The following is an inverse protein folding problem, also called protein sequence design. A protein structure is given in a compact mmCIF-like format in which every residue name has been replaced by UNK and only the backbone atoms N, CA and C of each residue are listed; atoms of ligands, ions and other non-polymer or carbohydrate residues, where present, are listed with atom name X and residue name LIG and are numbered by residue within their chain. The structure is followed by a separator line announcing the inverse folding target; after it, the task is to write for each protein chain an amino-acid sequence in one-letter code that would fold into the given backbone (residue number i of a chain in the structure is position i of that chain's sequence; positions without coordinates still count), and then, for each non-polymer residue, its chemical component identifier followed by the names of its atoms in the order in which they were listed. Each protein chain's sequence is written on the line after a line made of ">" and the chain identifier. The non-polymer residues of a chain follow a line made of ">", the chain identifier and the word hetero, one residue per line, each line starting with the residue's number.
data_IF_206906616646
#
_entry.id   IF_206906616646
#
_cell.length_a   1.000
_cell.length_b   1.000
_cell.length_c   1.000
_cell.angle_alpha   90.00
_cell.angle_beta   90.00
_cell.angle_gamma   90.00
#
_symmetry.space_group_name_H-M   'P 1'
#
loop_
_entity.id
_entity.type
_entity.pdbx_description
1 polymer ?
#
# COMPACT_ATOMS: atom_id res chain seq x y z
N UNK A 1 -13.30 5.84 -18.70
CA UNK A 1 -13.00 4.72 -17.81
C UNK A 1 -12.00 4.71 -16.80
N UNK A 2 -11.77 5.09 -15.28
CA UNK A 2 -11.71 5.72 -14.24
C UNK A 2 -10.49 5.05 -13.59
N UNK A 3 -9.19 4.97 -14.13
CA UNK A 3 -8.54 4.13 -13.06
C UNK A 3 -8.71 4.83 -11.35
N UNK A 4 -9.05 3.96 -10.89
CA UNK A 4 -8.67 3.78 -9.01
C UNK A 4 -7.12 3.06 -8.47
N UNK A 5 -6.54 4.63 -8.40
CA UNK A 5 -4.94 4.96 -7.86
C UNK A 5 -4.83 5.32 -6.57
N UNK A 6 -4.07 4.94 -5.67
CA UNK A 6 -3.58 5.56 -4.30
C UNK A 6 -2.14 5.81 -4.51
N UNK A 7 -2.17 6.83 -3.44
CA UNK A 7 -1.04 7.46 -3.50
C UNK A 7 -0.61 7.11 -2.22
N UNK A 8 0.69 6.20 -2.50
CA UNK A 8 2.31 5.85 -1.44
C UNK A 8 3.05 6.78 -0.90
N UNK A 9 3.18 7.01 -0.22
CA UNK A 9 4.31 7.91 0.48
C UNK A 9 5.81 6.82 0.81
N UNK A 10 6.51 6.54 -0.08
CA UNK A 10 7.71 5.80 0.00
C UNK A 10 8.83 6.21 1.22
N UNK A 11 9.69 5.66 2.00
CA UNK A 11 11.32 5.97 2.58
C UNK A 11 11.50 6.93 2.03
N UNK A 12 11.71 7.14 1.05
CA UNK A 12 13.03 8.39 0.34
C UNK A 12 11.85 9.37 -0.11
N UNK A 13 10.65 9.67 0.49
CA UNK A 13 10.05 10.80 0.30
C UNK A 13 9.28 10.98 -1.22
N UNK A 14 9.47 10.09 -1.40
CA UNK A 14 9.23 9.57 -3.58
C UNK A 14 7.37 9.24 -3.04
N UNK A 15 6.82 9.62 -3.79
CA UNK A 15 5.46 9.66 -4.04
C UNK A 15 5.15 8.22 -5.19
N UNK A 16 4.59 6.99 -4.92
CA UNK A 16 4.55 6.62 -6.20
C UNK A 16 3.04 6.10 -6.17
N UNK A 17 2.25 5.90 -7.29
CA UNK A 17 1.06 5.89 -7.75
C UNK A 17 0.63 3.94 -8.12
N UNK A 18 0.20 3.95 -7.57
CA UNK A 18 -0.39 2.39 -7.14
C UNK A 18 -1.93 2.25 -7.95
N UNK A 19 -1.67 1.40 -9.14
CA UNK A 19 -2.94 0.95 -9.66
C UNK A 19 -3.93 0.00 -8.56
N UNK A 20 -4.79 0.28 -8.33
CA UNK A 20 -5.80 -0.87 -7.32
C UNK A 20 -6.73 -1.33 -8.23
N UNK A 21 -7.45 -0.53 -8.96
CA UNK A 21 -8.80 -1.31 -9.85
C UNK A 21 -8.99 -0.30 -10.76
N UNK A 22 -10.05 -0.41 -11.88
CA UNK A 22 -10.62 0.05 -13.01
C UNK A 22 -11.77 0.32 -12.44
N UNK A 23 -12.56 0.19 -11.52
CA UNK A 23 -14.01 0.32 -10.92
C UNK A 23 -14.35 0.44 -9.22
N UNK A 24 -15.26 1.11 -8.77
CA UNK A 24 -15.37 1.78 -7.05
C UNK A 24 -15.65 -0.09 -6.93
N UNK A 25 -16.81 -0.65 -7.48
CA UNK A 25 -16.95 -2.19 -7.00
C UNK A 25 -16.55 -2.97 -6.51
N UNK A 26 -15.06 -2.75 -7.49
CA UNK A 26 -13.63 -3.32 -7.30
C UNK A 26 -12.93 -2.77 -6.08
N UNK A 27 -12.78 -1.93 -5.99
CA UNK A 27 -12.35 -1.31 -4.87
C UNK A 27 -12.97 -1.36 -3.05
N UNK A 28 -14.34 -1.83 -3.29
CA UNK A 28 -14.99 -2.64 -2.06
C UNK A 28 -14.36 -4.11 -1.67
N UNK A 29 -13.88 -4.30 -2.84
CA UNK A 29 -13.40 -5.80 -2.60
C UNK A 29 -11.89 -5.80 -2.54
N UNK A 30 -10.85 -5.29 -2.88
CA UNK A 30 -9.85 -5.04 -2.41
C UNK A 30 -9.25 -4.76 -1.36
N UNK A 31 -8.83 -5.89 -0.33
CA UNK A 31 -7.99 -5.99 0.97
C UNK A 31 -6.85 -5.33 0.87
N UNK A 32 -7.01 -4.81 2.23
CA UNK A 32 -5.30 -4.02 2.64
C UNK A 32 -4.52 -4.92 2.10
N UNK A 33 -4.23 -6.06 2.15
CA UNK A 33 -3.26 -7.42 2.16
C UNK A 33 -2.76 -7.23 0.58
N UNK A 34 -3.96 -7.42 -0.42
CA UNK A 34 -4.19 -6.76 -1.74
C UNK A 34 -3.44 -5.94 -2.04
N UNK A 35 -3.61 -4.41 -1.55
CA UNK A 35 -2.67 -3.32 -1.51
C UNK A 35 -1.28 -3.35 -1.43
N UNK A 36 -0.62 -3.67 -0.22
CA UNK A 36 0.23 -4.21 0.25
C UNK A 36 1.15 -5.29 -0.90
N UNK A 37 0.42 -6.28 -1.39
CA UNK A 37 0.92 -7.28 -2.70
C UNK A 37 1.32 -6.76 -3.71
N UNK A 38 0.53 -5.30 -4.32
CA UNK A 38 0.78 -4.51 -5.25
C UNK A 38 1.88 -3.62 -5.55
N UNK A 39 2.02 -3.49 -3.78
CA UNK A 39 3.01 -2.37 -3.13
C UNK A 39 4.50 -2.90 -3.00
N UNK A 40 4.64 -4.23 -2.58
CA UNK A 40 5.69 -4.75 -2.47
C UNK A 40 6.35 -5.39 -3.99
N UNK A 41 5.80 -5.55 -4.77
CA UNK A 41 5.24 -6.07 -6.23
C UNK A 41 6.22 -5.08 -7.25
N UNK A 42 5.82 -3.62 -6.74
CA UNK A 42 6.18 -2.32 -7.63
C UNK A 42 7.43 -2.12 -6.95
N UNK A 43 8.34 -2.51 -5.49
CA UNK A 43 9.22 -2.36 -5.20
C UNK A 43 10.75 -3.33 -5.58
N UNK A 44 11.47 -2.71 -6.29
CA UNK A 44 12.40 -3.30 -6.23
C UNK A 44 13.32 -3.94 -5.06
N UNK A 45 13.41 -4.75 -5.13
CA UNK A 45 14.25 -5.71 -3.57
C UNK A 45 13.67 -6.21 -2.33
N UNK A 46 12.22 -5.45 -2.35
CA UNK A 46 11.60 -6.41 -1.23
C UNK A 46 10.42 -7.26 -1.65
N UNK A 47 11.42 -8.63 -0.95
CA UNK A 47 10.65 -10.06 -0.91
C UNK A 47 9.48 -10.27 -0.25
N UNK A 48 8.63 -11.40 -0.54
CA UNK A 48 7.65 -11.87 0.08
C UNK A 48 7.61 -11.01 1.64
N UNK A 49 9.15 -11.54 2.46
CA UNK A 49 9.23 -11.18 3.63
C UNK A 49 8.83 -9.86 4.05
N UNK A 50 9.26 -8.92 3.20
CA UNK A 50 8.89 -7.49 3.31
C UNK A 50 7.64 -7.00 4.01
N UNK A 51 6.57 -7.65 3.72
CA UNK A 51 5.57 -7.61 3.94
C UNK A 51 4.92 -7.11 5.80
N UNK A 52 5.82 -7.72 6.43
CA UNK A 52 6.01 -7.87 7.75
C UNK A 52 6.36 -6.44 8.15
N UNK A 53 7.15 -5.89 7.44
CA UNK A 53 8.01 -4.72 8.32
C UNK A 53 7.26 -3.58 7.13
N UNK A 54 6.62 -4.06 5.81
CA UNK A 54 5.21 -2.25 5.74
C UNK A 54 4.23 -2.06 6.49
N UNK A 55 4.59 -1.13 6.87
CA UNK A 55 3.37 -0.42 7.76
C UNK A 55 2.45 0.91 7.39
N UNK A 56 1.27 0.60 6.66
CA UNK A 56 0.79 1.75 5.95
C UNK A 56 -0.10 2.52 7.05
N UNK A 57 0.16 3.90 6.61
CA UNK A 57 -0.69 4.79 7.84
C UNK A 57 -1.46 5.77 7.19
N UNK A 58 -2.84 6.03 7.04
CA UNK A 58 -4.00 6.75 6.56
C UNK A 58 -4.80 7.22 7.81
N UNK A 59 -4.46 8.73 7.72
CA UNK A 59 -5.48 9.61 8.00
C UNK A 59 -4.51 9.40 9.25
N UNK A 60 -3.74 9.36 9.93
CA UNK A 60 -2.81 8.84 11.54
C UNK A 60 -3.25 7.36 12.09
N UNK A 61 -3.82 6.82 11.14
CA UNK A 61 -3.85 5.41 11.69
C UNK A 61 -3.42 4.32 10.92
N UNK A 62 -3.01 3.45 11.99
CA UNK A 62 -1.98 2.48 11.08
C UNK A 62 -3.09 1.14 10.55
N UNK A 63 -3.15 1.03 9.06
CA UNK A 63 -3.58 0.07 8.75
C UNK A 63 -3.07 -1.53 9.00
N UNK A 64 -4.12 -1.88 9.49
CA UNK A 64 -3.42 -3.39 9.87
C UNK A 64 -4.76 -4.60 9.75
N UNK A 65 -4.00 -5.57 9.39
CA UNK A 65 -5.09 -6.75 8.91
C UNK A 65 -5.86 -7.26 7.35
N UNK A 66 -7.06 -7.96 7.47
CA UNK A 66 -7.28 -7.90 6.05
C UNK A 66 -8.62 -7.15 5.51
N UNK A 67 -9.05 -6.40 6.39
CA UNK A 67 -10.45 -5.37 5.69
C UNK A 67 -10.11 -4.51 4.42
N UNK A 68 -11.18 -4.64 4.10
CA UNK A 68 -11.14 -3.94 2.53
C UNK A 68 -11.21 -2.48 2.88
N UNK A 69 -10.20 -2.01 1.54
CA UNK A 69 -9.56 -0.65 1.53
C UNK A 69 -11.03 0.42 1.82
N UNK A 70 -11.95 -0.26 1.31
CA UNK A 70 -13.06 0.65 1.50
C UNK A 70 -13.86 1.03 2.64
N UNK A 71 -13.61 -0.15 4.12
CA UNK A 71 -13.76 0.55 5.61
C UNK A 71 -12.94 1.28 6.22
N UNK A 72 -12.03 1.64 5.52
CA UNK A 72 -10.69 2.42 6.25
C UNK A 72 -10.74 4.08 5.29
N UNK A 73 -12.18 4.22 5.28
CA UNK A 73 -12.51 5.58 3.93
C UNK A 73 -11.60 5.80 2.64
N UNK A 74 -10.97 4.78 2.04
CA UNK A 74 -9.93 5.14 1.36
C UNK A 74 -10.88 5.22 -0.06
N UNK A 75 -10.32 6.57 -0.81
CA UNK A 75 -11.26 7.13 -1.77
C UNK A 75 -10.17 7.20 -2.90
N UNK A 76 -10.76 7.50 -3.95
CA UNK A 76 -9.76 7.95 -5.49
C UNK A 76 -8.74 8.66 -4.92
N UNK A 77 -7.19 8.47 -5.38
CA UNK A 77 -6.28 9.50 -5.18
C UNK A 77 -5.65 9.75 -3.59
N UNK A 78 -6.05 9.16 -2.62
CA UNK A 78 -6.02 8.97 -1.35
C UNK A 78 -4.43 8.66 -1.21
N UNK A 79 -4.22 9.52 0.05
CA UNK A 79 -2.70 9.40 0.36
C UNK A 79 -2.51 8.66 1.67
N UNK A 80 -1.78 7.31 1.56
CA UNK A 80 -0.77 6.53 2.24
C UNK A 80 0.26 6.83 2.62
N UNK A 81 0.78 6.96 4.28
CA UNK A 81 2.47 6.71 3.87
C UNK A 81 2.66 5.08 4.07
N UNK A 82 3.61 5.01 3.88
CA UNK A 82 4.43 3.89 3.75
C UNK A 82 5.49 4.02 4.52
N UNK A 83 5.49 3.36 5.66
CA UNK A 83 6.78 3.14 6.64
C UNK A 83 6.90 1.55 6.99
N UNK A 84 8.26 1.45 5.96
CA UNK A 84 9.29 0.24 6.39
C UNK A 84 10.31 0.57 7.70
N UNK A 85 10.37 -0.70 8.50
CA UNK A 85 11.69 -1.39 8.64
C UNK A 85 12.80 -1.78 7.83
N UNK A 86 13.80 -1.09 7.34
CA UNK A 86 14.31 -1.85 6.70
C UNK A 86 15.27 -2.48 7.75
N UNK A 87 15.25 -3.57 8.52
CA UNK A 87 16.30 -4.54 8.69
C UNK A 87 17.70 -4.52 7.78
N UNK A 88 18.79 -3.47 8.20
CA UNK A 88 19.70 -2.92 7.33
C UNK A 88 20.69 -4.59 7.27
N UNK A 89 19.97 -5.83 6.78
CA UNK A 89 21.16 -6.96 6.82
C UNK A 89 20.94 -7.49 5.39
N UNK A 90 22.25 -6.81 4.48
CA UNK A 90 22.59 -7.10 3.20
C UNK A 90 23.79 -7.78 3.93
N UNK A 91 23.12 -9.68 4.27
CA UNK A 91 23.51 -10.94 4.39
C UNK A 91 25.11 -10.74 3.78
N UNK A 92 26.01 -10.42 4.16
CA UNK A 92 27.45 -10.60 3.51
C UNK A 92 27.74 -12.12 2.92
#
# INVERSE_FOLDING_TARGET
>A
LGKYIVIVYGVNKEKMTIDVCDAENELKKVTLNQLKQKIARRLPGNGESAMTDMKLIFAGERLEGDKPLSEYGLVHRSTIQLVMTLDGGLTT
#
